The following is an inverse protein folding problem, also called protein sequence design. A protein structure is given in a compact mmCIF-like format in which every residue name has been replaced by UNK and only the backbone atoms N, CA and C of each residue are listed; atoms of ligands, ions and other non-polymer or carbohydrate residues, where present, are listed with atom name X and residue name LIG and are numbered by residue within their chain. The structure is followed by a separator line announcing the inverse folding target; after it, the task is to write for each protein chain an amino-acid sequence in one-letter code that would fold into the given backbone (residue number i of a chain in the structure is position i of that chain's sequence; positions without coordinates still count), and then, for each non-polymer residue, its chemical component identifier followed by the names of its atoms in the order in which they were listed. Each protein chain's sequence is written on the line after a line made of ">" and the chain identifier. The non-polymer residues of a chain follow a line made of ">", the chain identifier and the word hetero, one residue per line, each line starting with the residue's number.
data_IF_527303042761
#
_entry.id   IF_527303042761
#
_cell.length_a   1.000
_cell.length_b   1.000
_cell.length_c   1.000
_cell.angle_alpha   90.00
_cell.angle_beta   90.00
_cell.angle_gamma   90.00
#
_symmetry.space_group_name_H-M   'P 1'
#
loop_
_entity.id
_entity.type
_entity.pdbx_description
1 polymer ?
#
# COMPACT_ATOMS: atom_id res chain seq x y z
N UNK A 1 -35.26 2.43 1.63
CA UNK A 1 -33.82 1.77 2.10
C UNK A 1 -33.02 2.22 2.38
N UNK A 2 -32.38 3.26 2.98
CA UNK A 2 -31.48 4.12 3.16
C UNK A 2 -30.42 3.08 3.25
N UNK A 3 -29.36 2.55 2.81
CA UNK A 3 -28.70 1.75 3.14
C UNK A 3 -27.48 2.24 2.99
N UNK A 4 -26.98 3.23 4.65
CA UNK A 4 -26.09 4.23 5.39
C UNK A 4 -25.07 3.67 5.13
N UNK A 5 -23.86 3.42 3.86
CA UNK A 5 -22.28 3.42 3.36
C UNK A 5 -21.94 4.38 2.66
N UNK A 6 -21.91 5.49 2.53
CA UNK A 6 -21.63 6.63 2.45
C UNK A 6 -20.23 6.83 1.61
N UNK A 7 -19.38 5.73 2.28
CA UNK A 7 -17.74 5.50 2.11
C UNK A 7 -17.24 4.74 2.46
N UNK A 8 -16.88 3.69 1.93
CA UNK A 8 -16.05 2.66 1.93
C UNK A 8 -14.62 3.02 2.32
N UNK A 9 -14.59 3.08 3.39
CA UNK A 9 -13.08 3.84 3.59
C UNK A 9 -12.22 2.06 4.38
N UNK A 10 -11.35 1.60 3.74
CA UNK A 10 -9.69 0.79 4.15
C UNK A 10 -9.36 1.86 4.63
N UNK A 11 -8.55 0.72 6.03
CA UNK A 11 -7.60 1.63 7.08
C UNK A 11 -6.14 0.88 6.77
N UNK A 12 -5.52 1.93 6.70
CA UNK A 12 -3.88 1.03 6.72
C UNK A 12 -3.78 0.68 8.40
N UNK A 13 -2.91 -0.80 8.21
CA UNK A 13 -2.84 -0.66 9.79
C UNK A 13 -1.78 0.03 10.80
N UNK A 14 -0.78 0.59 9.51
CA UNK A 14 -0.23 1.76 10.25
C UNK A 14 -0.38 3.30 9.26
N UNK A 15 -1.79 4.01 9.86
CA UNK A 15 -2.49 4.82 9.28
C UNK A 15 -2.79 5.45 10.68
N UNK A 16 -2.27 6.89 10.60
CA UNK A 16 -2.44 7.99 11.79
C UNK A 16 -4.16 7.49 12.21
N UNK A 17 -5.46 7.41 11.81
CA UNK A 17 -6.24 7.32 12.04
C UNK A 17 -6.43 5.89 12.69
N UNK A 18 -5.44 4.42 12.65
CA UNK A 18 -5.34 3.93 13.93
C UNK A 18 -4.49 3.71 14.96
N UNK A 19 -3.39 4.70 14.58
CA UNK A 19 -2.99 4.94 15.77
C UNK A 19 -3.36 5.55 16.46
N UNK A 20 -4.25 6.96 16.15
CA UNK A 20 -5.58 7.86 17.28
C UNK A 20 -6.08 6.57 17.60
N UNK A 21 -6.97 5.75 17.03
CA UNK A 21 -7.95 4.95 17.84
C UNK A 21 -7.10 4.04 19.27
N UNK A 22 -5.86 3.35 18.91
CA UNK A 22 -5.50 2.98 19.96
C UNK A 22 -5.06 3.50 20.76
N UNK A 23 -3.98 5.34 21.01
CA UNK A 23 -3.36 5.95 21.90
C UNK A 23 -4.73 6.74 22.34
N UNK A 24 -5.80 6.84 21.77
CA UNK A 24 -6.95 7.53 22.59
C UNK A 24 -7.81 6.16 23.24
N UNK A 25 -7.38 5.10 23.35
CA UNK A 25 -8.25 3.83 23.81
C UNK A 25 -9.67 3.62 22.97
N UNK A 26 -10.26 4.24 22.10
CA UNK A 26 -11.14 4.38 21.41
C UNK A 26 -11.31 3.11 20.70
N UNK A 27 -10.32 1.95 20.08
CA UNK A 27 -10.45 1.03 19.36
C UNK A 27 -11.23 0.12 20.04
N UNK A 28 -11.75 0.07 21.46
CA UNK A 28 -12.11 -0.80 22.48
C UNK A 28 -13.62 -1.02 22.00
N UNK A 29 -14.22 0.28 21.49
CA UNK A 29 -15.75 0.12 20.89
C UNK A 29 -16.37 -0.06 19.43
N UNK A 30 -14.80 -0.55 18.58
CA UNK A 30 -15.09 -0.88 17.50
C UNK A 30 -14.00 -1.99 17.09
N UNK A 31 -14.76 -3.10 16.11
CA UNK A 31 -14.36 -4.36 15.88
C UNK A 31 -13.34 -4.18 14.18
N UNK A 32 -12.47 -4.66 14.51
CA UNK A 32 -11.97 -4.86 13.13
C UNK A 32 -10.89 -5.86 12.24
N UNK A 33 -11.65 -6.55 11.07
CA UNK A 33 -10.75 -7.72 10.16
C UNK A 33 -9.61 -6.76 9.62
N UNK A 34 -9.11 -7.67 9.37
CA UNK A 34 -7.91 -7.83 8.31
C UNK A 34 -8.66 -8.49 6.96
N UNK A 35 -8.14 -7.18 5.62
CA UNK A 35 -8.81 -7.82 4.26
C UNK A 35 -7.68 -8.63 4.07
N UNK A 36 -8.27 -9.68 3.32
CA UNK A 36 -7.67 -11.53 2.81
C UNK A 36 -6.34 -11.04 1.90
N UNK A 37 -6.96 -10.34 0.89
CA UNK A 37 -6.39 -9.85 -0.36
C UNK A 37 -6.24 -8.77 -1.26
N UNK A 38 -5.58 -8.28 -1.99
CA UNK A 38 -5.17 -7.31 -2.46
C UNK A 38 -5.30 -7.83 -4.01
N UNK A 39 -5.66 -7.36 -4.62
CA UNK A 39 -6.06 -7.35 -6.33
C UNK A 39 -5.77 -6.44 -6.85
N UNK A 40 -4.94 -6.66 -8.31
CA UNK A 40 -4.84 -6.04 -9.58
C UNK A 40 -5.35 -6.35 -10.58
N UNK A 41 -5.73 -5.23 -11.70
CA UNK A 41 -6.26 -5.72 -13.17
C UNK A 41 -5.14 -5.79 -13.80
N UNK A 42 -5.00 -6.76 -14.37
CA UNK A 42 -3.54 -7.06 -15.36
C UNK A 42 -3.97 -8.08 -16.40
N UNK A 43 -3.65 -7.51 -17.90
CA UNK A 43 -4.30 -8.42 -18.86
C UNK A 43 -5.42 -8.51 -18.81
N UNK A 44 -6.04 -8.05 -18.83
CA UNK A 44 -8.02 -8.35 -18.85
C UNK A 44 -8.25 -9.25 -17.79
N UNK A 45 -7.17 -9.36 -16.53
CA UNK A 45 -7.40 -10.90 -15.51
C UNK A 45 -7.30 -9.38 -13.94
N UNK A 46 -8.41 -9.81 -13.06
CA UNK A 46 -7.99 -9.65 -11.75
C UNK A 46 -6.70 -10.70 -11.05
N UNK A 47 -5.87 -9.94 -10.91
CA UNK A 47 -4.54 -10.56 -10.10
C UNK A 47 -3.96 -10.75 -8.69
N UNK A 48 -3.61 -11.75 -7.54
CA UNK A 48 -3.49 -10.90 -6.22
C UNK A 48 -2.48 -10.29 -6.58
N UNK A 49 -1.98 -9.18 -5.98
CA UNK A 49 -1.24 -8.92 -5.59
C UNK A 49 -0.25 -9.46 -4.28
N UNK A 50 1.18 -9.75 -4.57
CA UNK A 50 1.86 -10.16 -3.48
C UNK A 50 2.47 -9.15 -2.68
N UNK A 51 1.38 -9.99 -1.31
CA UNK A 51 1.97 -9.02 -0.14
C UNK A 51 2.70 -9.41 0.82
N UNK A 52 3.51 -10.58 0.71
CA UNK A 52 4.49 -11.18 1.61
C UNK A 52 5.78 -11.69 0.61
N UNK A 53 7.18 -11.85 0.96
CA UNK A 53 7.95 -12.74 0.43
C UNK A 53 7.20 -14.02 -0.04
N UNK A 54 6.87 -15.08 0.54
CA UNK A 54 6.21 -16.34 0.22
C UNK A 54 5.42 -15.59 -0.81
N UNK A 55 4.12 -14.90 -1.13
CA UNK A 55 3.38 -14.85 -1.88
C UNK A 55 4.44 -14.01 -3.08
N UNK A 56 5.33 -13.74 -3.25
CA UNK A 56 6.59 -13.45 -4.47
C UNK A 56 7.05 -14.32 -4.95
N UNK A 57 7.34 -15.36 -3.92
CA UNK A 57 8.08 -16.65 -4.32
C UNK A 57 6.79 -17.54 -5.34
N UNK A 58 5.60 -17.52 -4.40
CA UNK A 58 4.56 -18.10 -5.39
C UNK A 58 3.71 -17.87 -6.71
N UNK A 59 3.80 -16.53 -6.77
CA UNK A 59 3.20 -15.71 -8.31
C UNK A 59 4.12 -16.44 -8.91
N UNK A 60 3.14 -17.07 -10.18
CA UNK A 60 3.49 -17.36 -11.64
C UNK A 60 3.54 -15.98 -12.16
N UNK A 61 3.10 -14.72 -12.45
CA UNK A 61 2.65 -13.69 -12.85
C UNK A 61 3.74 -12.47 -13.48
N UNK A 62 4.86 -13.63 -12.41
CA UNK A 62 6.28 -12.80 -12.04
C UNK A 62 7.51 -13.36 -12.47
N UNK A 63 8.52 -12.94 -13.61
CA UNK A 63 9.38 -14.39 -14.00
C UNK A 63 10.41 -13.98 -12.49
N UNK A 64 11.68 -14.97 -12.68
CA UNK A 64 11.97 -15.34 -11.31
C UNK A 64 13.36 -14.37 -11.11
N UNK A 65 14.03 -13.35 -12.82
CA UNK A 65 14.67 -12.43 -12.34
C UNK A 65 13.71 -11.12 -12.08
N UNK A 66 12.35 -10.98 -12.07
CA UNK A 66 11.64 -10.02 -12.12
C UNK A 66 11.61 -10.16 -10.97
N UNK A 67 11.10 -11.10 -9.87
CA UNK A 67 11.12 -11.20 -8.79
C UNK A 67 11.75 -10.52 -7.53
N UNK A 68 13.34 -10.82 -8.08
CA UNK A 68 14.51 -10.70 -7.23
C UNK A 68 14.74 -8.98 -7.41
N UNK A 69 14.44 -8.46 -8.65
CA UNK A 69 14.48 -6.73 -9.09
C UNK A 69 13.34 -6.39 -8.05
N UNK A 70 11.98 -6.90 -8.19
CA UNK A 70 10.91 -6.16 -7.34
C UNK A 70 11.66 -6.32 -5.80
N UNK A 71 11.87 -7.22 -5.01
CA UNK A 71 12.58 -7.23 -3.78
C UNK A 71 13.41 -6.13 -3.12
N UNK A 72 14.05 -6.05 -4.53
CA UNK A 72 15.28 -5.53 -4.41
C UNK A 72 14.57 -3.75 -4.68
N UNK A 73 13.66 -3.58 -5.04
CA UNK A 73 13.07 -2.03 -4.96
C UNK A 73 12.38 -1.67 -4.08
N UNK A 74 11.44 -2.64 -3.92
CA UNK A 74 10.78 -2.73 -2.48
C UNK A 74 11.64 -2.54 -1.33
N UNK A 75 12.34 -3.28 -0.68
CA UNK A 75 13.82 -3.13 0.37
C UNK A 75 14.73 -1.73 0.21
N UNK A 76 14.46 -1.14 -1.08
CA UNK A 76 15.29 0.13 -1.44
C UNK A 76 14.16 1.31 -0.80
N UNK A 77 12.75 1.15 -0.94
CA UNK A 77 12.40 1.89 -0.47
C UNK A 77 11.45 1.78 0.99
N UNK A 78 11.83 1.05 1.34
CA UNK A 78 11.54 0.44 2.91
C UNK A 78 12.72 1.19 3.56
N UNK A 79 13.94 1.19 2.97
CA UNK A 79 15.90 1.54 3.55
C UNK A 79 15.68 2.89 3.50
N UNK A 80 14.97 3.62 2.60
CA UNK A 80 15.46 5.21 2.46
C UNK A 80 15.14 5.76 3.91
N UNK A 81 16.15 6.36 4.51
CA UNK A 81 15.83 7.43 5.38
C UNK A 81 15.99 8.55 4.64
N UNK A 82 15.62 9.47 5.60
CA UNK A 82 15.45 10.94 5.27
C UNK A 82 16.52 11.30 4.90
N UNK A 83 17.94 11.45 4.86
CA UNK A 83 18.93 12.28 4.48
C UNK A 83 18.90 11.02 3.00
N UNK A 84 19.00 10.03 2.63
CA UNK A 84 19.16 9.48 1.48
C UNK A 84 17.95 9.68 0.58
N UNK A 85 17.01 9.74 1.50
CA UNK A 85 15.66 10.53 0.44
C UNK A 85 16.16 11.80 -0.31
N UNK A 86 16.66 12.82 0.55
CA UNK A 86 16.71 13.81 -0.27
C UNK A 86 18.03 13.85 -1.02
N UNK A 87 18.86 12.80 -0.84
CA UNK A 87 19.82 12.71 -1.98
C UNK A 87 19.27 11.97 -3.25
N UNK A 88 19.04 10.81 -3.05
CA UNK A 88 18.07 10.17 -3.99
C UNK A 88 16.94 10.83 -5.00
N UNK A 89 16.24 11.48 -4.60
CA UNK A 89 14.97 12.42 -5.25
C UNK A 89 15.27 13.50 -5.37
N UNK A 90 16.50 13.96 -5.34
CA UNK A 90 16.16 15.99 -5.85
C UNK A 90 16.34 15.95 -6.77
N UNK A 91 16.81 15.00 -7.68
CA UNK A 91 16.48 15.49 -9.65
C UNK A 91 14.90 15.01 -9.62
N UNK A 92 14.28 14.27 -9.19
CA UNK A 92 13.16 13.89 -9.31
C UNK A 92 11.64 13.76 -8.55
N UNK A 93 12.33 15.82 -8.06
CA UNK A 93 10.81 16.65 -7.36
C UNK A 93 9.85 16.76 -8.92
N UNK A 94 10.06 16.67 -9.43
CA UNK A 94 9.19 17.50 -11.00
C UNK A 94 8.94 16.39 -11.51
N UNK A 95 9.11 15.30 -11.50
CA UNK A 95 9.13 13.47 -12.08
C UNK A 95 8.18 12.65 -11.92
N UNK A 96 7.52 11.79 -12.33
CA UNK A 96 6.54 11.15 -12.31
C UNK A 96 7.05 9.92 -11.66
N UNK A 97 6.53 9.08 -10.31
CA UNK A 97 6.93 7.69 -9.72
C UNK A 97 6.79 6.89 -10.98
N UNK A 98 6.33 6.65 -12.20
CA UNK A 98 6.63 6.01 -13.65
C UNK A 98 8.01 6.22 -14.12
N UNK A 99 8.47 7.31 -14.05
CA UNK A 99 9.67 7.88 -14.86
C UNK A 99 10.71 7.38 -14.19
N UNK A 100 10.67 7.43 -12.33
CA UNK A 100 11.62 7.06 -11.60
C UNK A 100 11.88 5.31 -11.45
N UNK A 101 10.53 4.09 -11.80
CA UNK A 101 10.65 3.16 -12.05
C UNK A 101 11.10 2.96 -13.15
N UNK A 102 10.92 3.61 -14.01
CA UNK A 102 11.40 2.70 -15.42
C UNK A 102 13.03 3.01 -15.30
N UNK A 103 13.32 4.40 -15.22
CA UNK A 103 14.74 4.71 -14.92
C UNK A 103 15.65 3.74 -14.04
N UNK A 104 14.56 3.42 -12.79
CA UNK A 104 15.54 2.27 -11.69
C UNK A 104 15.81 0.43 -12.87
N UNK A 105 15.02 1.25 -13.99
CA UNK A 105 15.42 -0.55 -14.82
C UNK A 105 14.27 -1.79 -14.70
N UNK A 106 13.13 -1.08 -14.05
CA UNK A 106 11.71 -1.93 -13.79
C UNK A 106 11.43 -2.49 -15.28
N UNK A 107 10.73 -3.82 -15.54
CA UNK A 107 9.81 -4.16 -16.36
C UNK A 107 8.21 -3.39 -16.37
N UNK A 108 7.58 -2.87 -17.38
CA UNK A 108 6.23 -2.89 -17.67
C UNK A 108 5.27 -3.69 -16.12
N UNK A 109 5.83 -4.60 -16.33
CA UNK A 109 4.89 -6.06 -15.46
C UNK A 109 5.17 -5.27 -14.21
N UNK A 110 6.75 -5.19 -13.83
CA UNK A 110 6.73 -4.22 -11.93
C UNK A 110 6.04 -3.24 -11.94
N UNK A 111 6.46 -2.46 -12.83
CA UNK A 111 6.08 -1.02 -12.77
C UNK A 111 4.29 -0.72 -12.46
N UNK A 112 3.61 -2.20 -13.10
CA UNK A 112 2.24 -2.10 -12.99
C UNK A 112 1.91 -2.33 -11.03
N UNK A 113 2.54 -3.18 -10.65
CA UNK A 113 2.28 -3.61 -9.53
C UNK A 113 2.92 -2.52 -8.32
N UNK A 114 3.94 -1.86 -8.22
CA UNK A 114 4.82 -1.20 -7.78
C UNK A 114 3.50 0.55 -7.65
N UNK A 115 3.25 0.69 -8.83
CA UNK A 115 2.14 1.83 -9.40
C UNK A 115 1.38 1.86 -9.08
N UNK A 116 0.54 0.86 -9.50
CA UNK A 116 -1.22 1.10 -9.65
C UNK A 116 -1.56 0.13 -8.00
N UNK A 117 -0.66 -0.89 -7.89
CA UNK A 117 -0.87 -1.98 -6.61
C UNK A 117 -0.30 -1.38 -5.42
N UNK A 118 0.81 -1.28 -5.40
CA UNK A 118 1.08 -1.15 -4.30
C UNK A 118 1.08 1.00 -3.60
N UNK A 119 1.63 1.37 -4.67
CA UNK A 119 1.31 2.97 -3.92
C UNK A 119 0.14 3.08 -4.46
N UNK A 120 -1.07 2.44 -4.95
CA UNK A 120 -2.23 2.84 -5.13
C UNK A 120 -2.53 4.26 -6.23
N UNK A 121 -1.95 4.65 -7.06
CA UNK A 121 -1.15 5.97 -8.06
C UNK A 121 -1.82 5.63 -9.58
N UNK A 122 -1.62 6.94 -10.43
CA UNK A 122 -1.92 6.49 -11.23
C UNK A 122 -0.49 7.16 -11.77
N UNK A 123 -0.44 7.09 -13.63
CA UNK A 123 0.60 7.97 -14.30
C UNK A 123 1.31 9.14 -14.06
N UNK A 124 0.05 9.87 -13.29
CA UNK A 124 0.39 11.13 -12.83
C UNK A 124 1.37 11.53 -11.70
N UNK A 125 1.50 10.61 -10.73
CA UNK A 125 1.91 10.75 -9.65
C UNK A 125 3.42 11.16 -9.24
N UNK A 126 3.08 11.86 -8.26
CA UNK A 126 4.71 12.57 -8.01
C UNK A 126 5.41 11.41 -7.71
N UNK A 127 7.12 11.58 -7.91
CA UNK A 127 7.88 10.76 -7.51
C UNK A 127 7.97 10.60 -6.09
N UNK A 128 7.98 11.31 -5.36
CA UNK A 128 8.08 11.45 -4.08
C UNK A 128 7.03 10.70 -2.85
N UNK A 129 5.45 11.43 -3.54
CA UNK A 129 4.19 10.68 -3.52
C UNK A 129 4.04 9.35 -3.05
N UNK A 130 4.29 8.72 -4.27
CA UNK A 130 4.46 7.24 -4.61
C UNK A 130 5.71 6.61 -4.15
N UNK A 131 6.74 6.61 -3.71
CA UNK A 131 7.30 6.65 -2.38
C UNK A 131 7.19 6.55 -1.23
N UNK A 132 6.64 7.34 -0.63
CA UNK A 132 5.78 7.52 0.35
C UNK A 132 4.63 6.75 0.56
N UNK A 133 3.66 6.44 -0.16
CA UNK A 133 2.43 5.27 -0.39
C UNK A 133 3.07 4.18 -0.51
N UNK A 134 4.42 4.22 -1.36
CA UNK A 134 4.52 2.77 -1.19
C UNK A 134 5.43 2.14 -0.09
N UNK A 135 6.05 2.74 0.96
CA UNK A 135 6.79 3.20 2.16
C UNK A 135 5.29 2.40 3.12
N UNK A 136 4.52 3.21 2.93
CA UNK A 136 3.78 3.39 4.00
C UNK A 136 2.89 1.78 3.80
N UNK A 137 2.62 1.65 2.60
CA UNK A 137 1.87 -0.23 2.21
C UNK A 137 2.95 -0.90 3.06
N UNK A 138 4.01 -0.66 2.92
CA UNK A 138 5.26 -1.96 2.76
C UNK A 138 5.29 -1.97 4.23
N UNK A 139 5.29 -1.30 5.01
CA UNK A 139 5.71 -1.11 6.69
C UNK A 139 4.05 -0.98 7.24
N UNK A 140 3.33 -1.11 6.76
CA UNK A 140 1.47 -1.83 7.16
C UNK A 140 1.26 -3.67 6.97
N UNK A 141 2.35 -4.01 6.20
CA UNK A 141 2.47 -5.77 6.00
C UNK A 141 2.83 -6.59 7.43
N UNK A 142 1.92 -7.06 7.30
CA UNK A 142 2.57 -8.14 8.41
C UNK A 142 2.08 -8.04 9.87
N UNK A 143 1.18 -6.23 9.90
CA UNK A 143 0.99 -5.67 11.40
C UNK A 143 -0.09 -6.21 12.19
N UNK A 144 -1.19 -7.14 11.80
CA UNK A 144 -2.29 -8.00 11.83
C UNK A 144 -2.52 -8.83 11.02
N UNK A 145 -2.62 -9.04 9.72
CA UNK A 145 -2.61 -9.86 8.59
C UNK A 145 -1.62 -9.68 7.55
N UNK A 146 -1.90 -10.88 6.45
CA UNK A 146 -1.22 -10.85 5.21
C UNK A 146 -0.93 -9.33 4.47
N UNK A 147 -1.99 -8.75 4.57
CA UNK A 147 -2.24 -7.31 3.83
C UNK A 147 -2.34 -6.56 4.61
N UNK A 148 -1.97 -4.62 3.90
CA UNK A 148 -1.72 -4.08 5.05
C UNK A 148 -2.93 -2.98 5.29
N UNK A 149 -3.95 -3.66 4.92
CA UNK A 149 -5.04 -3.42 5.04
C UNK A 149 -6.23 -3.43 6.65
N UNK A 150 -7.29 -2.73 7.16
CA UNK A 150 -7.97 -2.98 8.23
C UNK A 150 -9.30 -2.49 7.69
N UNK A 151 -10.37 -3.23 7.68
CA UNK A 151 -11.87 -2.67 7.50
C UNK A 151 -12.74 -3.23 8.67
N UNK A 152 -13.50 -1.61 9.21
CA UNK A 152 -14.45 -1.57 10.28
C UNK A 152 -15.87 -3.02 10.19
N UNK A 153 -15.86 -3.88 10.91
CA UNK A 153 -17.19 -4.48 11.04
C UNK A 153 -18.52 -4.10 10.41
N UNK A 154 -18.98 -3.33 10.74
CA UNK A 154 -19.95 -2.74 10.86
C UNK A 154 -20.00 -1.59 10.03
N UNK A 155 -19.20 -1.51 9.42
CA UNK A 155 -19.04 0.40 8.28
C UNK A 155 -18.42 1.26 8.84
N UNK A 156 -18.10 1.95 8.16
CA UNK A 156 -17.23 3.36 8.43
C UNK A 156 -18.06 4.34 9.61
N UNK A 157 -19.47 4.04 9.28
CA UNK A 157 -19.69 4.94 10.22
C UNK A 157 -19.69 4.94 11.30
N UNK A 158 -19.46 3.42 11.98
CA UNK A 158 -19.05 3.38 13.45
C UNK A 158 -17.80 4.27 14.40
N UNK A 159 -17.02 4.70 13.21
CA UNK A 159 -15.55 5.46 13.61
C UNK A 159 -15.85 6.81 14.09
N UNK A 160 -17.35 7.80 13.21
CA UNK A 160 -17.39 8.97 14.06
C UNK A 160 -18.05 8.59 15.41
N UNK A 161 -19.22 7.26 15.70
CA UNK A 161 -19.88 7.33 16.93
C UNK A 161 -18.88 6.81 17.75
N UNK A 162 -17.72 6.30 17.22
CA UNK A 162 -16.59 5.88 18.61
C UNK A 162 -15.94 7.13 19.12
N UNK A 163 -15.62 7.99 18.62
CA UNK A 163 -15.13 9.23 18.77
C UNK A 163 -16.28 10.16 19.58
N UNK A 164 -17.72 10.14 19.34
CA UNK A 164 -18.32 10.82 20.13
C UNK A 164 -18.47 10.24 21.60
N UNK A 165 -18.14 9.40 21.96
CA UNK A 165 -18.35 8.00 23.05
C UNK A 165 -17.38 8.80 23.97
#
# INVERSE_FOLDING_TARGET
>A
MDSGILICQLLFSRGPLVELLISSNIARYAEFRCVTRVLTWLSDKLTPVPCSRADVFATEAVSIVEKRMLMKMLTSIVGYNEEEMNNEFKDWTDKTFQEYLTHKGLTPNLIHYVLYAIAGGTNSMPCLEGVRECKKFLMSLGRYGNTPFLWSMYGSGELPQCFCR
#
